data_IF_675325752075
#
_entry.id   IF_675325752075
#
_cell.length_a   1.000
_cell.length_b   1.000
_cell.length_c   1.000
_cell.angle_alpha   90.00
_cell.angle_beta   90.00
_cell.angle_gamma   90.00
#
_symmetry.space_group_name_H-M   'P 1'
#
loop_
_entity.id
_entity.type
_entity.pdbx_description
1 polymer ?
#
# COMPACT_ATOMS: atom_id res chain seq x y z
N UNK A 1 -34.58 -16.83 -18.12
CA UNK A 1 -33.82 -17.24 -16.78
C UNK A 1 -33.04 -15.89 -16.68
N UNK A 2 -32.91 -15.30 -15.62
CA UNK A 2 -32.00 -13.97 -15.53
C UNK A 2 -30.72 -14.54 -15.48
N UNK A 3 -29.47 -13.82 -16.47
CA UNK A 3 -27.80 -13.84 -16.87
C UNK A 3 -27.75 -14.32 -15.19
N UNK A 4 -27.01 -15.48 -14.89
CA UNK A 4 -26.62 -15.58 -13.23
C UNK A 4 -25.27 -14.54 -13.55
N UNK A 5 -25.17 -14.36 -12.01
CA UNK A 5 -23.78 -13.04 -12.22
C UNK A 5 -22.58 -14.07 -12.19
N UNK A 6 -21.69 -13.34 -12.80
CA UNK A 6 -20.48 -13.83 -13.21
C UNK A 6 -19.74 -14.94 -11.84
N UNK A 7 -19.19 -15.79 -12.08
CA UNK A 7 -18.37 -16.63 -11.16
C UNK A 7 -17.32 -15.90 -11.04
N UNK A 8 -16.78 -15.69 -9.83
CA UNK A 8 -15.85 -14.84 -9.28
C UNK A 8 -14.93 -15.67 -9.43
N UNK A 9 -13.34 -15.54 -9.81
CA UNK A 9 -12.21 -16.89 -9.69
C UNK A 9 -11.28 -16.68 -8.47
N UNK A 10 -11.61 -17.11 -7.42
CA UNK A 10 -10.34 -17.25 -6.25
C UNK A 10 -9.49 -18.44 -6.12
N UNK A 11 -9.37 -18.76 -7.28
CA UNK A 11 -8.10 -20.05 -6.85
C UNK A 11 -6.94 -19.43 -6.83
N UNK A 12 -6.76 -18.36 -7.59
CA UNK A 12 -5.35 -18.11 -7.90
C UNK A 12 -4.52 -17.76 -5.93
N UNK A 13 -5.49 -16.73 -5.71
CA UNK A 13 -5.46 -16.43 -4.28
C UNK A 13 -5.70 -17.08 -3.05
N UNK A 14 -6.21 -18.81 -3.77
CA UNK A 14 -6.49 -19.39 -2.53
C UNK A 14 -5.28 -19.49 -1.09
N UNK A 15 -3.83 -19.68 -1.19
CA UNK A 15 -2.77 -19.88 -0.60
C UNK A 15 -2.80 -18.58 0.66
N UNK A 16 -2.88 -17.91 -0.39
CA UNK A 16 -2.77 -16.39 0.92
C UNK A 16 -4.21 -16.32 1.40
N UNK A 17 -5.09 -16.67 0.74
CA UNK A 17 -6.55 -16.14 1.84
C UNK A 17 -6.24 -17.20 3.12
N UNK A 18 -5.95 -18.77 2.63
CA UNK A 18 -5.73 -19.70 3.62
C UNK A 18 -4.82 -19.31 4.63
N UNK A 19 -3.86 -18.44 4.02
CA UNK A 19 -2.71 -18.42 5.52
C UNK A 19 -3.20 -17.15 6.16
N UNK A 20 -3.47 -15.98 5.70
CA UNK A 20 -4.34 -14.75 6.21
C UNK A 20 -5.61 -14.85 7.26
N UNK A 21 -6.24 -16.48 6.97
CA UNK A 21 -7.54 -16.84 7.68
C UNK A 21 -7.09 -17.84 8.90
N UNK A 22 -5.46 -18.22 8.47
CA UNK A 22 -4.73 -19.15 9.88
C UNK A 22 -4.49 -17.93 10.88
N UNK A 23 -3.92 -17.00 10.05
CA UNK A 23 -3.28 -15.77 10.63
C UNK A 23 -4.51 -14.75 11.79
N UNK A 24 -5.98 -15.48 11.66
CA UNK A 24 -6.39 -14.83 12.26
C UNK A 24 -7.82 -13.81 12.02
N UNK A 25 -7.57 -13.08 10.63
CA UNK A 25 -8.52 -12.22 9.89
C UNK A 25 -9.66 -13.53 9.64
N UNK A 26 -10.78 -12.25 9.96
CA UNK A 26 -11.90 -12.28 9.53
C UNK A 26 -12.52 -12.56 8.04
N UNK A 27 -13.37 -13.06 7.62
CA UNK A 27 -14.02 -13.26 6.66
C UNK A 27 -14.28 -11.10 5.93
N UNK A 28 -14.52 -11.09 6.52
CA UNK A 28 -15.08 -9.23 6.21
C UNK A 28 -13.51 -8.43 5.69
N UNK A 29 -12.70 -9.06 6.56
CA UNK A 29 -11.16 -8.18 6.45
C UNK A 29 -10.24 -9.07 5.38
N UNK A 30 -10.59 -9.85 4.83
CA UNK A 30 -10.58 -10.46 3.78
C UNK A 30 -10.83 -10.06 2.55
N UNK A 31 -12.13 -9.82 2.17
CA UNK A 31 -12.46 -9.55 1.29
C UNK A 31 -12.13 -8.21 1.00
N UNK A 32 -12.35 -7.22 2.28
CA UNK A 32 -11.29 -5.54 2.26
C UNK A 32 -9.70 -6.08 1.26
N UNK A 33 -9.21 -7.08 2.23
CA UNK A 33 -7.82 -7.40 1.35
C UNK A 33 -7.56 -7.66 -0.08
N UNK A 34 -8.73 -8.46 -0.71
CA UNK A 34 -8.45 -8.97 -1.97
C UNK A 34 -9.22 -7.49 -2.61
N UNK A 35 -10.02 -6.61 -2.00
CA UNK A 35 -10.18 -5.55 -2.59
C UNK A 35 -9.42 -4.31 -2.84
N UNK A 36 -8.33 -4.28 -1.90
CA UNK A 36 -7.46 -3.52 -1.54
C UNK A 36 -5.88 -3.77 -2.44
N UNK A 37 -6.02 -5.30 -2.33
CA UNK A 37 -4.97 -5.28 -2.86
C UNK A 37 -4.49 -6.20 -4.69
N UNK A 38 -6.10 -6.68 -4.90
CA UNK A 38 -5.91 -6.87 -6.44
C UNK A 38 -7.38 -6.34 -6.79
N UNK A 39 -7.51 -5.36 -6.23
CA UNK A 39 -9.38 -4.78 -6.68
C UNK A 39 -10.46 -5.84 -7.20
N UNK A 40 -10.39 -7.07 -6.40
CA UNK A 40 -11.31 -8.03 -6.48
C UNK A 40 -12.23 -8.21 -5.61
N UNK A 41 -13.64 -7.59 -5.96
CA UNK A 41 -14.67 -7.17 -4.93
C UNK A 41 -15.74 -8.87 -4.67
N UNK A 42 -15.45 -9.04 -3.99
CA UNK A 42 -15.78 -10.67 -3.10
C UNK A 42 -16.43 -9.92 -1.81
N UNK A 43 -18.17 -10.79 -1.66
CA UNK A 43 -18.58 -11.08 -0.25
C UNK A 43 -18.50 -11.79 0.69
N UNK A 44 -17.93 -11.81 1.66
CA UNK A 44 -17.78 -12.81 3.17
C UNK A 44 -18.66 -13.67 2.75
N UNK A 45 -20.06 -13.52 2.20
CA UNK A 45 -20.47 -14.96 2.63
C UNK A 45 -19.68 -16.39 1.13
N UNK A 46 -19.12 -15.16 -0.02
CA UNK A 46 -18.75 -16.10 -1.22
C UNK A 46 -17.36 -16.84 -0.52
N UNK A 47 -16.58 -16.23 0.19
CA UNK A 47 -15.03 -16.69 0.71
C UNK A 47 -15.89 -18.01 1.53
N UNK A 48 -16.15 -17.69 2.56
CA UNK A 48 -16.75 -18.76 3.74
C UNK A 48 -17.21 -20.00 2.64
N UNK A 49 -18.06 -19.72 1.52
CA UNK A 49 -18.74 -21.17 0.88
C UNK A 49 -17.43 -21.47 0.19
N UNK A 50 -16.61 -21.02 -0.63
CA UNK A 50 -15.04 -21.30 -0.88
C UNK A 50 -14.11 -22.03 -0.21
N UNK A 51 -14.42 -21.42 1.27
CA UNK A 51 -13.39 -22.21 2.03
C UNK A 51 -13.81 -23.43 2.56
N UNK A 52 -14.74 -23.36 2.50
CA UNK A 52 -15.77 -24.61 2.64
C UNK A 52 -15.62 -25.62 1.27
N UNK A 53 -15.48 -25.05 0.48
CA UNK A 53 -15.32 -26.05 -0.31
C UNK A 53 -13.94 -26.42 -0.89
N UNK A 54 -12.76 -25.42 -0.47
CA UNK A 54 -11.30 -25.84 -0.17
C UNK A 54 -11.17 -27.19 0.43
N UNK A 55 -11.78 -26.85 1.70
CA UNK A 55 -11.84 -27.99 2.45
C UNK A 55 -11.94 -29.50 2.01
N UNK A 56 -13.57 -29.37 1.10
CA UNK A 56 -14.10 -30.33 0.87
C UNK A 56 -13.55 -31.48 -0.13
N UNK A 57 -12.82 -30.74 -1.04
CA UNK A 57 -12.01 -31.28 -2.37
C UNK A 57 -10.98 -31.67 -1.83
N UNK A 58 -10.24 -31.93 -0.56
CA UNK A 58 -9.07 -32.58 -0.58
C UNK A 58 -9.63 -33.76 -0.19
N UNK A 59 -10.75 -34.56 0.21
CA UNK A 59 -11.26 -35.61 0.96
C UNK A 59 -11.63 -36.21 -0.35
N UNK A 60 -12.16 -35.82 -1.37
CA UNK A 60 -12.82 -36.67 -2.74
C UNK A 60 -11.59 -37.21 -3.76
N UNK A 61 -10.20 -37.66 -3.20
CA UNK A 61 -9.49 -38.66 -4.47
C UNK A 61 -8.90 -39.59 -3.94
N UNK A 62 -9.57 -40.02 -3.09
CA UNK A 62 -9.79 -41.93 -3.04
C UNK A 62 -11.08 -42.97 -2.82
N UNK A 63 -11.63 -43.02 -4.28
CA UNK A 63 -12.50 -44.38 -4.61
C UNK A 63 -12.51 -44.28 -6.32
N UNK A 64 -12.38 -45.31 -6.98
CA UNK A 64 -12.47 -45.61 -8.44
C UNK A 64 -13.85 -46.30 -8.15
N UNK A 65 -14.34 -46.38 -8.06
CA UNK A 65 -15.42 -47.53 -9.18
C UNK A 65 -15.56 -48.82 -8.79
N UNK A 66 -16.70 -49.69 -8.39
CA UNK A 66 -17.31 -50.56 -9.44
C UNK A 66 -19.07 -50.65 -8.39
N UNK A 67 -19.83 -50.36 -9.72
CA UNK A 67 -21.63 -51.47 -9.91
C UNK A 67 -21.25 -52.22 -8.89
N UNK A 68 -22.84 -52.32 -7.96
CA UNK A 68 -24.25 -52.24 -8.51
C UNK A 68 -25.30 -52.92 -7.85
N UNK A 69 -26.50 -52.79 -7.81
CA UNK A 69 -27.51 -51.91 -8.00
C UNK A 69 -29.07 -52.14 -6.80
N UNK A 70 -29.51 -51.11 -7.04
CA UNK A 70 -31.35 -51.09 -6.16
C UNK A 70 -31.86 -52.42 -5.57
N UNK A 71 -32.27 -52.40 -4.35
CA UNK A 71 -33.62 -53.10 -4.27
C UNK A 71 -34.55 -52.36 -3.29
N UNK A 72 -35.70 -51.93 -3.31
CA UNK A 72 -36.31 -51.32 -2.28
C UNK A 72 -37.32 -52.39 -1.13
N UNK A 73 -37.25 -51.61 0.17
CA UNK A 73 -39.15 -52.06 0.40
C UNK A 73 -38.92 -51.33 2.17
N UNK A 74 -40.32 -50.69 2.08
CA UNK A 74 -40.65 -50.14 3.65
C UNK A 74 -40.82 -50.62 4.56
N UNK A 75 -41.38 -49.83 5.67
CA UNK A 75 -42.50 -49.67 6.79
C UNK A 75 -42.41 -50.45 7.74
N UNK A 76 -42.66 -49.29 8.79
CA UNK A 76 -43.17 -49.46 10.36
C UNK A 76 -42.83 -50.27 11.42
N UNK A 77 -42.60 -49.51 12.64
CA UNK A 77 -43.51 -49.47 13.66
C UNK A 77 -42.94 -50.24 15.33
N UNK A 78 -43.47 -49.84 16.23
CA UNK A 78 -43.37 -50.38 17.47
C UNK A 78 -42.18 -51.22 18.14
N UNK A 79 -42.36 -51.24 19.54
CA UNK A 79 -42.42 -50.30 20.77
C UNK A 79 -42.08 -50.79 21.76
N UNK A 80 -42.29 -49.84 22.96
CA UNK A 80 -42.28 -50.49 24.13
C UNK A 80 -41.44 -50.14 25.21
N UNK A 81 -41.80 -48.87 26.21
CA UNK A 81 -40.66 -48.91 27.54
C UNK A 81 -40.75 -49.88 28.67
N UNK A 82 -39.48 -50.37 28.97
CA UNK A 82 -39.17 -50.45 30.69
C UNK A 82 -38.32 -50.03 31.23
N UNK A 83 -38.79 -49.38 32.35
CA UNK A 83 -38.14 -48.55 33.35
C UNK A 83 -37.26 -49.89 34.36
N UNK A 84 -36.08 -49.84 34.70
CA UNK A 84 -35.54 -50.47 35.72
C UNK A 84 -34.48 -49.65 36.36
N UNK A 85 -34.73 -49.40 37.84
CA UNK A 85 -34.42 -48.55 39.12
C UNK A 85 -32.89 -48.58 39.09
N UNK A 86 -31.85 -47.60 39.75
CA UNK A 86 -31.07 -47.01 39.88
C UNK A 86 -30.01 -48.12 41.01
N UNK A 87 -28.60 -47.82 40.59
CA UNK A 87 -28.24 -47.42 41.63
C UNK A 87 -27.02 -46.89 41.59
N UNK A 88 -26.19 -45.26 41.43
CA UNK A 88 -25.22 -44.38 41.46
C UNK A 88 -24.03 -45.13 42.25
N UNK A 89 -23.12 -45.23 41.42
CA UNK A 89 -22.21 -44.79 41.78
C UNK A 89 -21.16 -43.58 41.69
N UNK A 90 -20.13 -43.24 42.46
CA UNK A 90 -19.13 -42.12 42.82
C UNK A 90 -18.64 -41.91 41.12
N UNK A 91 -18.44 -40.42 41.55
CA UNK A 91 -17.68 -38.74 40.88
C UNK A 91 -16.37 -39.58 40.73
N UNK A 92 -16.07 -40.02 39.38
CA UNK A 92 -14.38 -40.30 38.78
C UNK A 92 -14.62 -38.86 37.60
N UNK A 93 -13.52 -38.17 38.31
CA UNK A 93 -13.29 -36.54 37.42
C UNK A 93 -13.00 -37.42 36.05
N UNK A 94 -12.61 -35.93 35.74
CA UNK A 94 -13.09 -36.29 33.96
C UNK A 94 -11.16 -36.44 33.33
N UNK A 95 -11.26 -38.01 32.99
CA UNK A 95 -9.97 -37.80 32.84
C UNK A 95 -9.50 -37.33 31.09
N UNK A 96 -8.66 -36.55 31.44
CA UNK A 96 -8.14 -35.59 30.28
C UNK A 96 -7.80 -36.67 28.85
N UNK A 97 -8.85 -37.65 28.28
CA UNK A 97 -8.29 -38.18 27.10
C UNK A 97 -7.61 -37.45 25.87
N UNK A 98 -6.59 -37.44 25.60
CA UNK A 98 -6.14 -36.19 23.99
C UNK A 98 -7.25 -36.98 23.31
N UNK A 99 -7.41 -35.48 22.81
CA UNK A 99 -8.91 -35.94 21.56
C UNK A 99 -8.13 -36.47 20.37
N UNK A 100 -8.58 -37.54 19.67
CA UNK A 100 -8.05 -38.62 18.83
C UNK A 100 -7.64 -37.50 17.42
N UNK A 101 -8.52 -36.70 17.11
CA UNK A 101 -7.97 -35.25 15.97
C UNK A 101 -6.75 -34.97 16.35
N UNK A 102 -5.81 -34.87 17.09
CA UNK A 102 -4.86 -34.57 17.25
C UNK A 102 -3.83 -35.50 16.88
N UNK A 103 -3.96 -37.07 17.21
CA UNK A 103 -3.07 -38.26 17.24
C UNK A 103 -3.13 -38.22 15.45
N UNK A 104 -4.55 -38.49 14.92
CA UNK A 104 -4.25 -38.47 13.70
C UNK A 104 -3.75 -37.45 12.86
N UNK A 105 -3.70 -36.23 13.24
CA UNK A 105 -2.94 -35.13 12.44
C UNK A 105 -1.47 -35.51 13.05
N UNK A 106 -0.96 -35.47 13.70
CA UNK A 106 0.23 -35.89 14.48
C UNK A 106 1.16 -37.15 13.63
N UNK A 107 0.17 -38.27 13.43
CA UNK A 107 0.42 -39.48 12.23
C UNK A 107 0.46 -39.05 10.59
N UNK A 108 -0.25 -37.91 10.10
CA UNK A 108 -0.54 -37.73 8.91
C UNK A 108 0.93 -36.57 8.58
N UNK A 109 1.12 -36.44 9.24
CA UNK A 109 2.90 -35.41 8.95
C UNK A 109 3.93 -36.71 9.48
N UNK A 110 3.66 -38.24 9.55
CA UNK A 110 5.07 -38.82 9.91
C UNK A 110 4.99 -40.18 8.73
N UNK A 111 4.18 -39.65 7.66
CA UNK A 111 4.31 -40.89 6.49
C UNK A 111 4.16 -40.98 5.63
N UNK A 112 4.90 -39.89 4.59
CA UNK A 112 5.43 -39.26 3.56
C UNK A 112 6.32 -37.97 3.75
N UNK A 113 7.48 -38.71 3.02
CA UNK A 113 8.50 -37.50 2.63
C UNK A 113 7.88 -36.41 1.84
N UNK A 114 7.50 -35.15 3.10
CA UNK A 114 7.12 -33.94 2.21
C UNK A 114 7.68 -33.92 0.98
N UNK A 115 7.04 -33.80 -0.17
CA UNK A 115 8.03 -33.13 -1.42
C UNK A 115 9.10 -31.91 -1.31
N UNK A 116 10.05 -32.14 -1.29
CA UNK A 116 10.85 -30.88 -1.91
C UNK A 116 11.95 -30.60 -0.67
N UNK A 117 13.09 -29.78 -1.13
CA UNK A 117 14.36 -29.57 -0.47
C UNK A 117 13.90 -28.90 0.77
N UNK A 118 14.41 -28.64 2.07
CA UNK A 118 13.71 -27.85 2.93
C UNK A 118 15.17 -27.38 3.56
N UNK A 119 16.25 -28.07 3.26
CA UNK A 119 17.87 -27.07 3.14
C UNK A 119 17.58 -25.79 2.68
N UNK A 120 16.95 -25.38 1.67
CA UNK A 120 16.87 -24.17 0.48
C UNK A 120 16.50 -23.16 2.00
N UNK A 121 15.74 -23.43 2.86
CA UNK A 121 14.73 -22.19 4.03
C UNK A 121 15.96 -20.95 3.91
N UNK A 122 17.40 -21.04 4.46
CA UNK A 122 18.11 -20.12 4.60
C UNK A 122 18.28 -19.01 3.24
N UNK A 123 18.25 -19.96 2.04
CA UNK A 123 18.60 -19.23 1.05
C UNK A 123 17.05 -18.19 0.36
N UNK A 124 16.53 -19.24 0.64
CA UNK A 124 14.70 -18.68 0.59
C UNK A 124 14.40 -16.87 1.55
N UNK A 125 14.42 -17.12 2.66
CA UNK A 125 14.63 -16.25 3.35
C UNK A 125 15.39 -15.12 3.32
N UNK A 126 16.65 -15.25 3.18
CA UNK A 126 17.91 -14.56 2.56
C UNK A 126 17.16 -13.50 1.25
N UNK A 127 16.30 -14.26 0.24
CA UNK A 127 15.95 -13.72 -0.84
C UNK A 127 14.69 -12.93 -0.88
N UNK A 128 13.17 -13.57 0.32
CA UNK A 128 12.74 -12.54 0.67
C UNK A 128 13.48 -11.19 1.40
N UNK A 129 14.37 -11.53 2.56
CA UNK A 129 14.26 -10.03 2.83
C UNK A 129 15.26 -8.90 1.89
N UNK A 130 16.05 -9.78 0.68
CA UNK A 130 16.30 -9.00 -0.22
C UNK A 130 14.87 -7.89 -1.21
N UNK A 131 14.15 -9.04 -1.46
CA UNK A 131 13.25 -8.70 -1.96
C UNK A 131 12.58 -7.17 -0.90
N UNK A 132 12.50 -7.81 -0.07
CA UNK A 132 11.80 -6.33 1.07
C UNK A 132 12.48 -5.52 1.30
N UNK A 133 13.83 -5.34 1.47
CA UNK A 133 14.92 -4.50 1.05
C UNK A 133 14.83 -3.80 0.38
N UNK A 134 14.22 -4.33 -1.16
CA UNK A 134 14.39 -3.80 -2.38
C UNK A 134 12.97 -2.95 -2.79
N UNK A 135 11.90 -3.56 -1.99
CA UNK A 135 10.72 -2.80 -2.05
C UNK A 135 10.61 -1.53 -1.44
N UNK A 136 11.06 -1.52 -0.42
CA UNK A 136 11.26 -0.32 0.53
C UNK A 136 12.64 0.38 -0.17
N UNK A 137 13.32 0.32 -0.42
CA UNK A 137 14.13 1.42 -1.06
C UNK A 137 13.73 1.87 -1.99
N UNK A 138 12.62 1.04 -3.12
CA UNK A 138 11.18 1.46 -4.53
C UNK A 138 11.22 2.50 -3.76
N UNK A 139 10.33 2.14 -2.44
CA UNK A 139 9.36 2.89 -1.77
C UNK A 139 9.78 4.83 -1.43
N UNK A 140 11.22 4.71 -0.78
CA UNK A 140 12.08 5.43 -0.62
C UNK A 140 12.41 6.52 -1.41
N UNK A 141 12.95 5.81 -2.86
CA UNK A 141 13.21 6.30 -3.96
C UNK A 141 11.81 7.06 -4.68
N UNK A 142 11.09 6.62 -4.84
CA UNK A 142 9.63 6.83 -4.99
C UNK A 142 8.82 8.10 -4.53
N UNK A 143 9.03 8.30 -3.17
CA UNK A 143 9.12 9.23 -2.23
C UNK A 143 9.87 10.49 -2.34
N UNK A 144 11.23 10.42 -3.04
CA UNK A 144 12.33 11.59 -3.04
C UNK A 144 12.15 12.10 -4.29
N UNK A 145 11.53 11.28 -5.39
CA UNK A 145 10.71 11.83 -6.63
C UNK A 145 9.31 12.52 -6.30
N UNK A 146 8.46 12.25 -6.06
CA UNK A 146 7.56 13.05 -5.22
C UNK A 146 7.42 14.57 -4.67
N UNK A 147 8.62 14.14 -4.05
CA UNK A 147 9.27 15.28 -3.19
C UNK A 147 9.72 16.52 -4.33
N UNK A 148 10.83 15.98 -4.93
CA UNK A 148 11.38 17.02 -6.20
C UNK A 148 10.02 17.69 -7.31
N UNK A 149 9.33 16.59 -7.42
CA UNK A 149 8.23 17.06 -8.16
C UNK A 149 7.12 18.27 -7.47
N UNK A 150 7.28 17.83 -5.80
CA UNK A 150 6.65 18.87 -5.10
C UNK A 150 6.98 20.14 -5.40
N UNK A 151 8.60 20.09 -4.95
CA UNK A 151 9.59 21.28 -5.11
C UNK A 151 9.45 21.98 -6.60
N UNK A 152 9.45 21.31 -7.76
CA UNK A 152 9.21 21.77 -9.02
C UNK A 152 7.69 22.85 -9.34
N UNK A 153 6.70 21.91 -8.64
CA UNK A 153 5.28 22.61 -8.37
C UNK A 153 5.32 23.96 -7.95
N UNK A 154 5.80 23.82 -6.92
CA UNK A 154 6.07 25.33 -5.85
C UNK A 154 6.90 26.12 -6.39
N UNK A 155 7.73 26.08 -7.06
CA UNK A 155 8.60 26.83 -7.85
C UNK A 155 7.92 27.61 -9.16
N UNK A 156 7.23 26.65 -9.83
CA UNK A 156 6.49 26.60 -10.63
C UNK A 156 4.95 28.14 -10.76
N UNK A 157 4.28 27.85 -9.25
CA UNK A 157 3.34 28.84 -8.40
C UNK A 157 4.44 29.59 -8.63
N UNK A 158 5.34 29.45 -7.86
CA UNK A 158 6.24 31.13 -7.33
C UNK A 158 6.71 32.34 -8.71
N UNK A 159 6.46 31.87 -9.81
CA UNK A 159 6.78 32.05 -11.20
C UNK A 159 5.49 32.69 -11.72
N UNK A 160 4.59 32.20 -11.47
CA UNK A 160 3.12 32.64 -11.64
C UNK A 160 2.61 33.45 -10.89
N UNK A 161 3.16 33.80 -9.65
CA UNK A 161 2.83 35.18 -8.86
C UNK A 161 3.60 36.09 -8.94
N UNK A 162 4.62 36.28 -9.68
CA UNK A 162 5.88 37.32 -10.10
C UNK A 162 4.51 38.36 -10.44
N UNK A 163 4.25 38.54 -12.00
CA UNK A 163 3.76 39.51 -12.32
C UNK A 163 2.85 40.27 -11.75
N UNK A 164 1.92 39.08 -10.45
CA UNK A 164 0.99 40.06 -9.70
C UNK A 164 1.21 40.55 -8.60
N UNK A 165 2.66 40.25 -7.71
CA UNK A 165 3.84 40.96 -7.20
C UNK A 165 4.16 42.37 -7.73
N UNK A 166 4.86 42.27 -8.96
CA UNK A 166 5.06 43.01 -9.75
C UNK A 166 4.41 44.29 -10.09
N UNK A 167 3.07 43.98 -10.18
CA UNK A 167 1.69 44.95 -10.65
C UNK A 167 1.94 45.62 -8.87
N UNK A 168 1.27 44.99 -7.74
CA UNK A 168 1.32 45.51 -6.79
C UNK A 168 2.67 46.21 -5.89
N UNK A 169 3.67 46.26 -6.13
CA UNK A 169 4.84 46.90 -6.29
C UNK A 169 4.72 48.26 -7.15
N UNK A 170 4.67 48.09 -8.44
CA UNK A 170 4.27 49.40 -9.23
C UNK A 170 3.25 50.05 -8.79
N UNK A 171 1.86 49.42 -8.22
CA UNK A 171 0.72 50.55 -7.72
C UNK A 171 1.07 51.07 -6.61
N UNK A 172 1.85 50.57 -5.22
CA UNK A 172 3.09 51.11 -4.66
C UNK A 172 3.34 52.71 -4.92
N UNK A 173 4.38 52.40 -5.89
CA UNK A 173 5.25 53.31 -6.41
C UNK A 173 4.35 54.47 -6.75
N UNK A 174 3.21 53.74 -7.54
CA UNK A 174 2.16 55.19 -8.08
C UNK A 174 1.25 55.73 -7.16
N UNK A 175 1.17 55.40 -6.08
CA UNK A 175 0.36 55.65 -4.94
C UNK A 175 1.37 56.41 -4.01
N UNK A 176 2.74 56.42 -4.27
CA UNK A 176 3.53 56.95 -3.42
C UNK A 176 4.31 58.07 -4.20
N UNK A 177 3.97 58.36 -5.76
CA UNK A 177 4.59 59.50 -6.45
C UNK A 177 3.06 60.56 -6.29
N UNK A 178 2.12 60.22 -6.56
CA UNK A 178 0.36 60.80 -6.06
C UNK A 178 0.51 61.22 -4.74
N UNK A 179 0.88 60.74 -4.10
CA UNK A 179 1.03 61.10 -2.41
C UNK A 179 1.91 62.43 -2.33
N UNK A 180 3.30 62.17 -2.60
CA UNK A 180 4.41 63.43 -3.23
C UNK A 180 3.88 64.35 -3.83
N UNK A 181 3.89 64.16 -5.16
CA UNK A 181 2.88 65.41 -5.66
C UNK A 181 1.95 66.71 -4.94
N UNK A 182 0.94 65.51 -4.04
CA UNK A 182 0.10 66.04 -3.48
C UNK A 182 0.98 67.41 -2.26
N UNK A 183 1.63 66.92 -1.62
CA UNK A 183 2.79 66.84 -0.63
C UNK A 183 3.36 68.33 -1.10
N UNK A 184 4.33 67.87 -2.34
CA UNK A 184 4.46 69.06 -3.02
C UNK A 184 3.86 70.38 -3.52
N UNK A 185 2.68 70.29 -3.82
CA UNK A 185 1.47 70.93 -4.11
C UNK A 185 0.54 71.93 -3.28
N UNK A 186 1.07 71.39 -1.64
CA UNK A 186 0.95 72.03 -0.53
C UNK A 186 1.52 73.07 0.07
N UNK A 187 2.37 73.11 -0.49
CA UNK A 187 3.93 73.87 -0.28
C UNK A 187 3.29 75.08 -0.77
N UNK A 188 3.20 76.32 -0.31
CA UNK A 188 2.48 77.42 -0.36
C UNK A 188 3.44 78.08 -1.67
N UNK A 189 5.24 77.61 -1.58
CA UNK A 189 5.65 78.89 -2.80
C UNK A 189 5.86 77.75 -3.90
N UNK A 190 5.45 76.74 -3.78
CA UNK A 190 4.78 75.74 -5.13
C UNK A 190 3.97 75.98 -5.61
N UNK A 191 2.76 76.07 -5.02
CA UNK A 191 1.12 76.04 -5.28
C UNK A 191 0.69 77.35 -6.17
N UNK A 192 1.40 78.59 -6.02
CA UNK A 192 0.95 79.73 -6.62
C UNK A 192 2.04 79.31 -8.02
N UNK A 193 3.08 79.39 -8.42
CA UNK A 193 4.06 79.00 -9.07
C UNK A 193 3.48 78.16 -10.19
N UNK A 194 3.17 78.35 -11.40
CA UNK A 194 2.94 76.81 -12.37
C UNK A 194 4.49 76.34 -12.89
N UNK A 195 5.34 77.32 -13.03
CA UNK A 195 6.68 76.71 -13.25
C UNK A 195 7.24 75.69 -12.45
N UNK A 196 7.06 76.38 -11.06
CA UNK A 196 7.05 75.15 -9.80
C UNK A 196 6.28 73.95 -9.17
N UNK A 197 5.16 74.12 -9.95
CA UNK A 197 4.53 72.94 -10.25
C UNK A 197 4.68 71.57 -10.83
N UNK A 198 5.03 72.39 -12.29
CA UNK A 198 5.75 71.77 -13.35
C UNK A 198 7.13 70.36 -13.18
N UNK A 199 7.54 71.53 -12.40
CA UNK A 199 8.76 71.02 -11.95
C UNK A 199 9.14 69.78 -10.74
N UNK A 200 8.20 70.17 -10.23
CA UNK A 200 7.95 69.29 -9.08
C UNK A 200 7.48 67.81 -9.42
N UNK A 201 6.33 68.06 -10.29
CA UNK A 201 5.59 66.78 -10.73
C UNK A 201 6.81 65.80 -12.13
N UNK A 202 7.79 66.82 -12.52
CA UNK A 202 8.75 65.92 -13.28
C UNK A 202 9.83 65.24 -12.57
N UNK A 203 10.24 66.20 -11.06
CA UNK A 203 11.19 65.67 -10.72
C UNK A 203 10.45 63.83 -9.81
N UNK A 204 9.43 64.68 -9.63
CA UNK A 204 8.50 63.49 -8.85
C UNK A 204 8.28 61.81 -9.95
N UNK A 205 8.12 62.30 -11.25
CA UNK A 205 7.87 61.83 -11.94
C UNK A 205 9.30 60.44 -12.04
N UNK A 206 10.06 61.38 -12.12
CA UNK A 206 11.78 60.90 -12.42
C UNK A 206 12.17 59.93 -11.07
N UNK A 207 11.99 60.49 -10.08
CA UNK A 207 12.18 59.51 -9.14
C UNK A 207 11.34 58.48 -8.69
N UNK A 208 10.27 58.34 -9.25
CA UNK A 208 8.98 57.11 -9.31
C UNK A 208 9.71 56.47 -10.51
N UNK A 209 10.32 57.00 -11.69
CA UNK A 209 10.77 55.69 -12.82
C UNK A 209 12.16 54.81 -12.61
N UNK A 210 12.99 55.84 -11.64
CA UNK A 210 14.13 55.06 -11.19
C UNK A 210 13.96 53.79 -10.09
N UNK A 211 12.28 54.36 -9.11
CA UNK A 211 12.05 53.14 -8.98
C UNK A 211 11.15 52.40 -9.34
N UNK A 212 10.49 52.31 -10.59
CA UNK A 212 10.41 51.44 -11.09
C UNK A 212 11.07 50.52 -11.67
N UNK A 213 12.07 51.04 -11.79
CA UNK A 213 13.52 50.48 -12.98
C UNK A 213 14.22 49.30 -12.13
N UNK A 214 14.58 49.82 -11.35
CA UNK A 214 14.77 49.17 -9.72
C UNK A 214 14.28 48.06 -9.82
N UNK A 215 12.44 48.35 -9.53
CA UNK A 215 11.69 46.92 -9.07
C UNK A 215 11.64 45.96 -10.23
N UNK A 216 11.92 46.84 -11.43
CA UNK A 216 11.47 45.45 -13.25
C UNK A 216 12.93 44.94 -12.87
N UNK A 217 13.94 45.19 -12.53
CA UNK A 217 15.23 45.03 -12.49
C UNK A 217 15.15 43.42 -11.46
N UNK A 218 15.24 43.85 -10.36
CA UNK A 218 15.03 42.76 -9.46
C UNK A 218 13.63 41.95 -9.37
N UNK A 219 13.11 41.71 -10.34
CA UNK A 219 12.11 40.88 -10.85
C UNK A 219 12.05 40.14 -12.11
N UNK A 220 12.67 40.74 -12.31
CA UNK A 220 13.68 40.37 -13.54
C UNK A 220 14.62 38.99 -13.21
N UNK A 221 15.90 39.42 -11.97
CA UNK A 221 16.43 38.85 -11.94
C UNK A 221 15.73 37.92 -11.20
N UNK A 222 15.02 38.07 -10.21
CA UNK A 222 14.26 36.96 -9.42
C UNK A 222 13.63 35.49 -10.29
N UNK A 223 13.18 36.14 -11.52
CA UNK A 223 12.37 35.23 -12.44
C UNK A 223 13.44 34.35 -13.16
N UNK A 224 14.75 34.73 -13.21
CA UNK A 224 15.70 33.89 -14.13
C UNK A 224 16.23 32.88 -13.32
N UNK A 225 16.65 33.35 -11.82
CA UNK A 225 16.79 32.27 -10.54
C UNK A 225 15.91 31.25 -10.30
N UNK A 226 14.27 31.81 -10.17
CA UNK A 226 13.26 30.70 -10.26
C UNK A 226 13.24 29.73 -11.30
N UNK A 227 13.82 30.12 -12.29
CA UNK A 227 13.73 29.30 -13.72
C UNK A 227 14.71 28.73 -14.10
N UNK A 228 16.09 28.96 -13.67
CA UNK A 228 17.42 28.27 -13.05
C UNK A 228 17.19 27.06 -12.45
N UNK A 229 16.81 27.47 -11.14
CA UNK A 229 16.20 26.47 -10.12
C UNK A 229 15.15 25.64 -10.21
N UNK A 230 14.46 25.65 -10.90
CA UNK A 230 13.12 24.93 -11.58
C UNK A 230 13.78 24.21 -12.52
N UNK A 231 14.65 24.08 -13.54
CA UNK A 231 14.99 23.41 -14.40
C UNK A 231 16.28 22.29 -13.80
N UNK A 232 16.84 22.93 -12.60
CA UNK A 232 17.70 22.23 -12.27
C UNK A 232 17.03 20.77 -10.83
N UNK A 233 16.26 21.65 -10.69
CA UNK A 233 15.37 20.68 -9.78
C UNK A 233 14.36 19.60 -10.85
N UNK A 234 14.21 20.24 -11.73
CA UNK A 234 13.50 19.04 -13.38
C UNK A 234 14.84 18.06 -13.65
N UNK A 235 15.75 18.35 -13.62
CA UNK A 235 17.06 17.77 -14.17
C UNK A 235 17.34 16.46 -13.04
N UNK A 236 17.31 17.07 -12.03
CA UNK A 236 17.51 15.92 -10.76
C UNK A 236 16.53 14.55 -10.71
N UNK A 237 15.05 15.03 -10.64
CA UNK A 237 14.11 13.99 -10.79
C UNK A 237 13.92 13.05 -11.79
N UNK A 238 14.45 13.76 -13.25
CA UNK A 238 14.35 12.85 -14.92
C UNK A 238 15.88 12.06 -13.85
N UNK A 239 16.95 12.07 -13.81
CA UNK A 239 17.78 11.50 -13.27
C UNK A 239 17.88 10.23 -12.34
N UNK A 240 16.98 11.22 -11.15
CA UNK A 240 16.51 9.90 -10.21
C UNK A 240 15.44 8.99 -10.50
N UNK A 241 14.65 9.30 -12.14
CA UNK A 241 13.82 8.58 -12.95
C UNK A 241 14.01 7.50 -13.19
N UNK A 242 15.58 8.10 -13.90
CA UNK A 242 16.26 6.83 -14.80
C UNK A 242 16.68 6.09 -13.94
N UNK A 243 17.44 6.34 -12.70
CA UNK A 243 18.25 5.51 -12.32
C UNK A 243 17.36 4.48 -11.36
N UNK A 244 15.99 5.13 -11.28
CA UNK A 244 15.01 3.99 -10.18
C UNK A 244 14.66 3.11 -11.58
N UNK A 245 14.59 2.95 -12.97
CA UNK A 245 14.29 2.30 -13.89
C UNK A 245 14.72 1.90 -14.49
N UNK A 246 16.32 2.46 -13.97
CA UNK A 246 17.45 0.53 -14.74
C UNK A 246 17.90 0.03 -13.22
N UNK A 247 18.04 0.48 -11.99
CA UNK A 247 18.27 -0.29 -11.06
C UNK A 247 16.66 -1.17 -10.40
N UNK A 248 15.57 -0.48 -10.52
CA UNK A 248 14.82 -1.81 -9.91
C UNK A 248 14.22 -2.84 -10.78
N UNK A 249 14.26 -2.46 -12.17
CA UNK A 249 13.77 -4.36 -13.30
C UNK A 249 14.37 -4.90 -13.50
N UNK A 250 15.87 -4.52 -13.36
CA UNK A 250 16.81 -5.88 -13.09
C UNK A 250 17.25 -6.71 -11.94
N UNK A 251 17.59 -6.26 -10.57
CA UNK A 251 17.48 -6.81 -9.83
C UNK A 251 16.19 -7.61 -9.02
N UNK A 252 14.54 -7.19 -9.17
CA UNK A 252 13.59 -7.77 -8.84
C UNK A 252 13.80 -8.83 -9.34
N UNK A 253 13.34 -8.66 -10.82
CA UNK A 253 13.03 -9.77 -11.82
C UNK A 253 14.01 -10.87 -11.39
N UNK A 254 15.13 -10.73 -11.20
CA UNK A 254 15.86 -11.71 -10.62
C UNK A 254 15.77 -12.62 -9.63
N UNK A 255 15.47 -11.73 -8.65
CA UNK A 255 15.19 -12.08 -6.97
C UNK A 255 13.78 -12.88 -7.33
N UNK A 256 13.05 -12.39 -8.03
CA UNK A 256 11.51 -12.89 -8.28
C UNK A 256 11.81 -14.56 -8.57
N UNK A 257 12.20 -14.56 -10.07
CA UNK A 257 12.83 -15.85 -10.52
C UNK A 257 13.67 -17.13 -9.41
N UNK A 258 14.40 -16.56 -8.67
CA UNK A 258 15.18 -17.19 -8.07
C UNK A 258 13.98 -17.74 -6.62
N UNK A 259 13.27 -16.98 -6.05
CA UNK A 259 11.74 -17.01 -5.14
C UNK A 259 11.32 -18.19 -6.23
N UNK A 260 10.49 -17.86 -7.04
CA UNK A 260 9.89 -18.63 -7.68
C UNK A 260 10.67 -20.57 -8.06
N UNK A 261 12.26 -19.91 -8.10
CA UNK A 261 12.55 -21.59 -8.48
C UNK A 261 12.88 -22.56 -6.71
N UNK A 262 13.31 -21.80 -6.07
CA UNK A 262 13.01 -22.04 -4.48
C UNK A 262 11.72 -22.39 -3.84
N UNK A 263 10.54 -21.52 -4.29
CA UNK A 263 9.58 -22.40 -3.95
C UNK A 263 9.16 -23.95 -4.76
N UNK A 264 9.37 -23.81 -5.80
CA UNK A 264 9.16 -25.10 -6.88
C UNK A 264 10.25 -26.16 -6.32
N UNK A 265 11.47 -25.64 -5.64
CA UNK A 265 12.43 -27.10 -5.28
C UNK A 265 12.20 -27.39 -3.49
N UNK A 266 11.79 -26.43 -2.86
CA UNK A 266 11.93 -26.68 -1.21
C UNK A 266 10.15 -27.29 -1.11
N UNK A 267 9.43 -26.73 -2.08
CA UNK A 267 8.08 -27.59 -2.11
C UNK A 267 7.44 -27.71 -0.80
N UNK A 268 6.44 -28.67 -0.26
CA UNK A 268 6.02 -28.46 1.08
C UNK A 268 6.65 -28.80 2.20
N UNK A 269 7.94 -29.39 1.69
CA UNK A 269 8.90 -30.02 3.12
C UNK A 269 9.02 -28.24 3.32
N UNK A 270 9.44 -27.21 2.51
CA UNK A 270 10.03 -26.01 2.76
C UNK A 270 8.82 -25.12 3.84
N UNK A 271 7.88 -25.19 3.36
CA UNK A 271 6.63 -24.83 3.98
C UNK A 271 6.61 -25.02 4.86
N UNK A 272 6.51 -26.47 5.49
CA UNK A 272 5.78 -26.88 6.73
C UNK A 272 7.24 -26.67 7.73
N UNK A 273 8.27 -26.65 7.69
CA UNK A 273 9.56 -26.37 8.57
C UNK A 273 9.44 -24.66 8.91
N UNK A 274 9.00 -24.40 7.37
CA UNK A 274 9.12 -22.73 7.83
C UNK A 274 8.17 -22.26 9.10
N UNK A 275 7.32 -22.88 8.62
CA UNK A 275 6.07 -22.55 9.79
C UNK A 275 6.39 -23.35 11.23
N UNK A 276 6.94 -24.06 11.56
CA UNK A 276 7.73 -24.91 12.74
C UNK A 276 8.38 -23.69 12.89
N UNK A 277 9.62 -23.16 12.11
CA UNK A 277 10.83 -22.19 12.88
C UNK A 277 9.72 -20.72 13.10
N UNK A 278 8.55 -20.50 12.74
CA UNK A 278 7.84 -19.73 12.87
C UNK A 278 7.15 -19.66 14.31
N UNK A 279 6.64 -20.71 14.80
CA UNK A 279 5.92 -20.96 15.80
C UNK A 279 6.96 -20.73 17.08
N UNK A 280 8.18 -21.50 16.82
CA UNK A 280 9.10 -21.68 17.82
C UNK A 280 10.10 -20.85 18.41
N UNK A 281 10.03 -19.37 16.97
CA UNK A 281 10.56 -17.70 17.30
C UNK A 281 9.52 -17.16 18.37
N UNK A 282 8.08 -17.43 17.83
CA UNK A 282 7.21 -16.84 18.55
C UNK A 282 6.76 -16.76 19.88
N UNK A 283 6.92 -18.32 20.02
CA UNK A 283 7.17 -19.04 21.79
C UNK A 283 8.33 -18.48 22.51
N UNK A 284 9.05 -17.85 21.43
CA UNK A 284 10.36 -17.57 22.69
C UNK A 284 10.27 -16.01 22.87
N UNK A 285 9.68 -15.70 22.09
CA UNK A 285 9.11 -14.08 21.93
C UNK A 285 8.21 -13.93 23.16
N UNK A 286 7.27 -14.99 23.06
CA UNK A 286 6.18 -14.57 24.26
C UNK A 286 6.81 -15.09 25.42
N UNK A 287 7.76 -15.89 25.90
CA UNK A 287 8.53 -16.14 26.83
C UNK A 287 9.56 -15.09 27.61
N UNK A 288 9.79 -14.20 27.01
CA UNK A 288 10.89 -13.39 27.17
C UNK A 288 9.98 -11.51 27.26
N UNK A 289 8.79 -11.65 27.09
CA UNK A 289 7.99 -10.51 27.82
C UNK A 289 6.90 -10.91 29.09
#
# INVERSE_FOLDING_TARGET
>A
MPKGRPSINLTPYQLELCALHYKGLTFNELAAYLLNSYGVTVNPRTLKRRFQNWGRKYVRKTRSSSSKPRSDFGSNANSDIVVLTKPCPVMTAPSIQPDPTTKILQRFLEISPLSGDYSLIDEYINVLDKLAAQDAASGARKRSIDELANEEATITLAIEGLPAEEKQHLATIAQACAKGIQADMATLSIATDMSAIQAAIETRNKEAEVSRQSVLGMMTKRAEELRTRRLDVRRRREAALEEWKVNSNFDTLSLQETKERLEKEGGMAMAVELGRRIERSESAEAKRN
#
